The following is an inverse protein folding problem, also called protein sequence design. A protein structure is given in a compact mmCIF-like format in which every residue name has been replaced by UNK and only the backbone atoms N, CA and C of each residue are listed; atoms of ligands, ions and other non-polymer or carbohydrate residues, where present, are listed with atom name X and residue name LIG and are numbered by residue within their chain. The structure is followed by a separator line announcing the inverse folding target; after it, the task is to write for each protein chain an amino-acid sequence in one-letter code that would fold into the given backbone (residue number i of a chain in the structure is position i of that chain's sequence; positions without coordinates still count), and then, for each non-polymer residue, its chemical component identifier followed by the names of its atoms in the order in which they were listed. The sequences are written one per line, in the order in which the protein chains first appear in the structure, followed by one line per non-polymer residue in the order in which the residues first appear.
data_IF_851665467603
#
_entry.id   IF_851665467603
#
_cell.length_a   1.000
_cell.length_b   1.000
_cell.length_c   1.000
_cell.angle_alpha   90.00
_cell.angle_beta   90.00
_cell.angle_gamma   90.00
#
_symmetry.space_group_name_H-M   'P 1'
#
loop_
_entity.id
_entity.type
_entity.pdbx_description
1 polymer ?
#
# COMPACT_ATOMS: atom_id res chain seq x y z
N UNK A 1 -6.67 -2.97 -19.43
CA UNK A 1 -6.29 -3.68 -18.36
C UNK A 1 -5.50 -2.77 -18.01
N UNK A 2 -5.19 -2.08 -16.89
CA UNK A 2 -4.75 -1.31 -16.13
C UNK A 2 -3.48 -1.29 -14.81
N UNK A 3 -2.93 -0.30 -14.85
CA UNK A 3 -1.67 -0.89 -14.11
C UNK A 3 -2.16 0.73 -13.04
N UNK A 4 -1.82 -0.04 -11.77
CA UNK A 4 -1.77 1.07 -10.06
C UNK A 4 -0.28 0.85 -9.67
N UNK A 5 0.05 1.32 -8.77
CA UNK A 5 1.58 1.75 -8.43
C UNK A 5 1.16 1.11 -6.37
N UNK A 6 1.52 -0.03 -6.20
CA UNK A 6 1.76 -0.73 -4.73
C UNK A 6 3.23 -0.30 -4.13
N UNK A 7 3.01 0.26 -3.10
CA UNK A 7 4.12 1.03 -2.49
C UNK A 7 4.15 -0.01 -1.19
N UNK A 8 4.79 -0.86 -0.99
CA UNK A 8 5.34 -1.77 0.13
C UNK A 8 5.86 -0.99 1.27
N UNK A 9 5.18 -0.72 2.55
CA UNK A 9 6.02 0.05 3.39
C UNK A 9 6.44 -1.48 4.58
N UNK A 10 8.18 -1.55 4.43
CA UNK A 10 8.59 -2.37 5.50
C UNK A 10 8.59 -2.17 6.47
N UNK A 11 9.28 -0.47 6.48
CA UNK A 11 9.51 -0.15 7.98
C UNK A 11 8.99 1.51 7.70
N UNK A 12 7.82 1.97 8.42
CA UNK A 12 8.08 3.17 9.10
C UNK A 12 8.92 4.38 9.56
N UNK A 13 9.65 3.53 10.67
CA UNK A 13 11.20 4.33 10.73
C UNK A 13 12.32 4.49 10.37
N UNK A 14 12.47 3.37 9.19
CA UNK A 14 13.78 3.58 8.34
C UNK A 14 13.14 4.44 7.29
N UNK A 15 11.67 4.53 6.86
CA UNK A 15 11.45 4.93 5.37
C UNK A 15 11.50 3.87 4.49
N UNK A 16 11.39 2.55 4.58
CA UNK A 16 11.77 1.31 3.21
C UNK A 16 10.31 1.31 2.95
N UNK A 17 10.45 1.86 1.66
CA UNK A 17 9.39 1.56 0.64
C UNK A 17 9.88 0.63 -0.52
N UNK A 18 9.15 -0.44 -0.76
CA UNK A 18 9.62 -1.00 -2.21
C UNK A 18 8.18 -0.51 -3.33
N UNK A 19 8.36 -0.81 -4.47
CA UNK A 19 7.61 -0.59 -5.62
C UNK A 19 7.58 -1.80 -6.25
N UNK A 20 5.88 -1.65 -6.67
CA UNK A 20 5.67 -2.92 -7.49
C UNK A 20 4.22 -2.38 -8.25
N UNK A 21 4.51 -1.77 -9.31
CA UNK A 21 3.75 -1.99 -10.54
C UNK A 21 2.60 -3.64 -10.77
N UNK A 22 1.26 -3.45 -10.23
CA UNK A 22 0.28 -4.19 -10.12
C UNK A 22 -0.64 -4.19 -11.50
N UNK A 23 -0.77 -5.06 -11.93
CA UNK A 23 -1.90 -5.18 -13.23
C UNK A 23 -3.10 -5.51 -12.51
N UNK A 24 -4.69 -4.48 -12.87
CA UNK A 24 -5.70 -4.75 -12.34
C UNK A 24 -6.55 -4.70 -13.70
N UNK A 25 -7.50 -5.56 -13.34
CA UNK A 25 -8.36 -5.43 -14.48
C UNK A 25 -10.08 -5.03 -13.88
N UNK A 26 -10.88 -4.19 -14.54
CA UNK A 26 -12.64 -4.45 -14.14
C UNK A 26 -13.13 -5.15 -13.28
N UNK A 27 -13.55 -4.56 -11.98
CA UNK A 27 -14.22 -5.28 -10.82
C UNK A 27 -13.13 -6.32 -9.77
N UNK A 28 -11.60 -6.12 -10.07
CA UNK A 28 -10.69 -6.32 -9.22
C UNK A 28 -10.95 -5.58 -7.97
N UNK A 29 -10.56 -6.23 -6.46
CA UNK A 29 -10.99 -5.67 -4.94
C UNK A 29 -9.45 -5.19 -4.66
N UNK A 30 -9.04 -4.86 -3.30
CA UNK A 30 -7.86 -4.40 -2.81
C UNK A 30 -7.45 -5.77 -2.46
N UNK A 31 -8.47 -6.57 -2.06
CA UNK A 31 -8.10 -8.04 -1.45
C UNK A 31 -7.76 -9.01 -3.28
N UNK A 32 -8.01 -8.77 -4.01
CA UNK A 32 -6.81 -9.35 -5.11
C UNK A 32 -6.11 -8.93 -5.40
N UNK A 33 -5.46 -7.46 -5.04
CA UNK A 33 -4.56 -6.95 -4.79
C UNK A 33 -3.52 -6.94 -3.73
N UNK A 34 -3.76 -7.26 -2.70
CA UNK A 34 -3.16 -8.01 -1.88
C UNK A 34 -2.50 -9.72 -1.89
N UNK A 35 -3.23 -10.30 -2.60
CA UNK A 35 -2.87 -11.47 -2.71
C UNK A 35 -1.92 -11.56 -3.91
N UNK A 36 -2.02 -10.50 -4.74
CA UNK A 36 -1.34 -10.50 -5.87
C UNK A 36 0.39 -9.78 -5.59
N UNK A 37 -0.01 -8.96 -5.15
CA UNK A 37 1.34 -8.49 -4.14
C UNK A 37 2.07 -9.68 -3.21
N UNK A 38 1.29 -10.30 -2.35
CA UNK A 38 1.82 -11.67 -1.40
C UNK A 38 2.41 -12.22 -2.05
N UNK A 39 1.82 -12.85 -3.06
CA UNK A 39 2.41 -14.51 -4.10
C UNK A 39 3.75 -13.30 -4.83
N UNK A 40 3.81 -12.17 -5.10
CA UNK A 40 4.91 -12.06 -5.96
C UNK A 40 6.15 -11.68 -5.09
N UNK A 41 5.70 -10.82 -3.20
CA UNK A 41 6.93 -11.13 -2.95
C UNK A 41 7.46 -12.47 -2.23
N UNK A 42 6.65 -13.75 -2.65
CA UNK A 42 6.87 -15.09 -2.07
C UNK A 42 7.59 -15.28 -3.51
N UNK A 43 7.59 -14.98 -4.65
CA UNK A 43 8.19 -16.45 -6.34
C UNK A 43 9.36 -15.14 -6.45
N UNK A 44 9.29 -13.42 -6.54
CA UNK A 44 10.26 -12.68 -6.69
C UNK A 44 11.47 -12.58 -5.86
N UNK A 45 12.76 -12.57 -5.88
CA UNK A 45 13.77 -12.91 -5.59
C UNK A 45 14.33 -11.04 -5.07
N UNK A 46 13.12 -10.08 -5.62
CA UNK A 46 13.73 -8.55 -5.64
C UNK A 46 13.11 -7.89 -4.53
N UNK A 47 11.70 -9.10 -4.10
CA UNK A 47 11.16 -8.46 -3.04
C UNK A 47 10.89 -9.31 -1.73
N UNK A 48 12.61 -10.00 -1.74
CA UNK A 48 12.93 -10.89 -0.64
C UNK A 48 13.04 -9.80 0.51
N UNK A 49 13.14 -8.44 0.87
CA UNK A 49 12.87 -7.68 1.88
C UNK A 49 11.96 -7.73 2.57
N UNK A 50 10.46 -8.22 1.56
CA UNK A 50 9.48 -7.66 2.65
C UNK A 50 8.95 -9.39 2.80
N UNK A 51 9.14 -10.33 2.42
CA UNK A 51 8.78 -11.74 2.61
C UNK A 51 8.73 -12.39 4.18
N UNK A 52 9.57 -11.48 5.23
CA UNK A 52 9.06 -11.66 6.33
C UNK A 52 7.97 -10.96 7.13
N UNK A 53 6.86 -9.71 6.40
CA UNK A 53 6.34 -8.58 6.84
C UNK A 53 5.14 -8.54 6.01
N UNK A 54 5.15 -9.18 4.78
CA UNK A 54 4.12 -9.21 3.96
C UNK A 54 2.85 -10.18 4.48
N UNK A 55 3.53 -10.77 5.29
CA UNK A 55 1.80 -11.20 5.82
C UNK A 55 1.14 -10.71 6.85
N UNK A 56 1.91 -9.38 7.70
CA UNK A 56 1.09 -8.91 8.48
C UNK A 56 0.71 -7.77 7.64
N UNK A 57 0.83 -7.14 6.40
CA UNK A 57 -0.29 -6.54 6.01
C UNK A 57 -1.47 -6.24 5.98
N UNK A 58 -2.24 -5.34 6.59
CA UNK A 58 -3.67 -5.79 6.28
C UNK A 58 -4.12 -4.37 6.22
N UNK A 59 -3.42 -3.25 5.43
CA UNK A 59 -3.74 -1.75 5.45
C UNK A 59 -3.58 -1.35 3.89
N UNK A 60 -4.59 -0.78 3.30
CA UNK A 60 -4.12 -0.10 2.07
C UNK A 60 -4.35 1.76 2.41
N UNK A 61 -3.69 2.32 2.51
CA UNK A 61 -3.89 4.00 2.34
C UNK A 61 -3.14 4.27 0.96
N UNK A 62 -4.33 5.05 0.62
CA UNK A 62 -3.69 6.30 -1.00
C UNK A 62 -2.49 6.93 -0.67
N UNK A 63 -2.15 7.04 -1.32
CA UNK A 63 -0.40 7.87 -1.65
C UNK A 63 -0.56 9.03 -1.77
N UNK A 64 -0.72 9.02 -3.51
CA UNK A 64 -0.70 9.51 -4.98
C UNK A 64 -2.30 8.91 -5.06
N UNK A 65 -2.96 10.42 -5.98
CA UNK A 65 -4.14 9.83 -6.81
C UNK A 65 -3.34 10.90 -8.58
N UNK A 66 -3.95 10.28 -9.63
CA UNK A 66 -3.51 10.45 -11.11
C UNK A 66 -3.86 12.02 -10.30
N UNK A 67 -2.37 13.24 -11.30
CA UNK A 67 -2.53 14.27 -11.46
C UNK A 67 -2.19 15.38 -10.23
N UNK A 68 -2.50 14.98 -9.13
CA UNK A 68 -1.84 15.14 -7.89
C UNK A 68 -0.34 15.37 -7.56
N UNK A 69 -0.05 16.46 -7.04
CA UNK A 69 1.21 16.02 -6.46
C UNK A 69 1.66 15.70 -5.16
N UNK A 70 3.01 14.58 -5.59
CA UNK A 70 2.86 13.88 -3.92
C UNK A 70 3.26 14.57 -2.92
N UNK A 71 2.90 13.82 -1.92
CA UNK A 71 2.85 14.54 -0.69
C UNK A 71 4.33 14.73 0.01
N UNK A 72 4.47 15.72 0.87
CA UNK A 72 5.43 16.14 1.56
C UNK A 72 6.39 15.08 2.73
N UNK A 73 5.66 14.05 2.84
CA UNK A 73 5.96 12.52 3.30
C UNK A 73 6.16 11.99 2.54
N UNK A 74 7.70 11.24 2.17
CA UNK A 74 8.17 10.60 1.16
C UNK A 74 7.22 8.62 1.31
N UNK A 75 7.30 8.59 2.85
CA UNK A 75 6.69 7.08 3.21
C UNK A 75 5.66 7.06 3.24
N UNK A 76 4.45 8.09 3.73
CA UNK A 76 3.10 7.65 3.58
C UNK A 76 2.81 8.29 3.60
N UNK A 77 0.98 9.16 2.60
CA UNK A 77 0.29 10.04 3.19
C UNK A 77 0.10 10.28 4.38
N UNK A 78 -0.20 11.97 4.23
CA UNK A 78 -0.83 12.49 5.67
C UNK A 78 -2.70 11.92 5.56
N UNK A 79 -2.93 12.68 4.78
CA UNK A 79 -4.12 12.78 4.66
C UNK A 79 -4.87 11.77 3.24
N UNK A 80 -4.00 10.80 2.80
CA UNK A 80 -5.20 9.22 1.71
C UNK A 80 -6.02 8.82 2.49
N UNK A 81 -7.40 8.50 1.92
CA UNK A 81 -8.16 7.67 2.39
C UNK A 81 -7.41 5.95 2.86
N UNK A 82 -7.89 5.66 3.85
CA UNK A 82 -7.23 4.10 4.42
C UNK A 82 -8.51 3.29 4.13
N UNK A 83 -7.99 2.05 4.20
CA UNK A 83 -8.86 0.84 3.65
C UNK A 83 -8.03 -0.68 4.45
N UNK A 84 -8.55 -0.66 5.34
CA UNK A 84 -8.30 -2.04 6.29
C UNK A 84 -9.04 -3.36 5.98
N UNK A 85 -7.97 -4.75 5.74
CA UNK A 85 -8.64 -5.89 5.16
C UNK A 85 -10.67 -5.96 5.54
N UNK A 86 -10.92 -5.54 6.55
CA UNK A 86 -12.42 -5.54 6.95
C UNK A 86 -13.11 -4.55 5.83
N UNK A 87 -12.91 -4.14 4.63
CA UNK A 87 -13.35 -3.10 3.76
C UNK A 87 -12.69 -3.51 2.77
N UNK A 88 -12.19 -4.18 2.19
CA UNK A 88 -11.82 -4.33 0.93
C UNK A 88 -12.91 -4.60 -0.22
N UNK A 89 -13.27 -3.51 -0.29
CA UNK A 89 -14.12 -3.19 -1.22
C UNK A 89 -13.54 -3.51 -3.07
N UNK A 90 -14.40 -3.59 -4.05
CA UNK A 90 -14.35 -3.14 -5.60
C UNK A 90 -13.35 -1.74 -5.91
N UNK A 91 -12.23 -1.92 -6.30
CA UNK A 91 -11.57 -0.58 -6.89
C UNK A 91 -12.32 0.76 -7.53
N UNK A 92 -13.23 -0.43 -7.82
CA UNK A 92 -14.20 1.29 -8.57
C UNK A 92 -14.62 2.09 -7.60
N UNK A 93 -15.14 1.17 -6.52
CA UNK A 93 -16.14 1.65 -5.55
C UNK A 93 -15.26 2.74 -4.88
N UNK A 94 -13.78 2.30 -4.73
CA UNK A 94 -13.01 3.00 -3.54
C UNK A 94 -12.38 4.08 -4.66
N UNK A 95 -12.39 4.52 -5.48
CA UNK A 95 -12.27 5.65 -6.51
C UNK A 95 -10.95 5.37 -6.77
N UNK A 96 -9.93 4.22 -7.01
CA UNK A 96 -8.79 3.66 -7.52
C UNK A 96 -8.81 3.97 -9.18
N UNK A 97 -7.88 4.28 -9.18
CA UNK A 97 -7.81 5.10 -10.99
C UNK A 97 -6.83 4.36 -11.11
N UNK A 98 -6.74 4.05 -13.00
CA UNK A 98 -4.64 4.00 -13.42
C UNK A 98 -4.03 5.17 -12.86
N UNK A 99 -2.99 4.47 -12.65
CA UNK A 99 -1.85 5.06 -12.00
C UNK A 99 -1.85 6.09 -10.17
N UNK A 100 -3.04 5.74 -9.88
CA UNK A 100 -3.18 5.66 -8.09
C UNK A 100 -1.97 5.39 -7.76
N UNK A 101 -1.15 5.58 -6.82
CA UNK A 101 -0.28 4.93 -6.02
C UNK A 101 -0.73 4.39 -4.42
N UNK A 102 -0.82 3.38 -4.13
CA UNK A 102 -1.22 2.95 -2.90
C UNK A 102 0.01 2.20 -2.03
N UNK A 103 -0.16 2.84 -0.83
CA UNK A 103 0.32 2.17 0.41
C UNK A 103 0.22 0.80 0.78
N UNK A 104 0.86 -0.11 1.10
CA UNK A 104 0.35 -1.57 1.18
C UNK A 104 1.09 -1.98 2.50
N UNK A 105 0.53 -1.97 3.79
CA UNK A 105 1.46 -1.95 5.16
C UNK A 105 0.69 -2.78 6.40
N UNK A 106 1.29 -2.92 7.41
CA UNK A 106 0.49 -3.39 8.50
C UNK A 106 0.26 -2.39 9.45
N UNK A 107 -1.22 -2.41 9.81
CA UNK A 107 -1.56 -1.15 10.57
C UNK A 107 -1.02 -0.96 12.23
N UNK A 108 -1.02 -2.13 12.59
CA UNK A 108 -0.08 -2.21 13.99
C UNK A 108 1.17 -1.31 14.16
N UNK A 109 2.07 -1.41 12.99
CA UNK A 109 3.46 -0.81 12.22
C UNK A 109 2.99 0.88 12.55
N UNK A 110 2.15 0.84 11.37
CA UNK A 110 1.45 2.58 11.59
C UNK A 110 1.14 3.36 12.39
N UNK A 111 0.48 2.48 13.43
CA UNK A 111 -0.36 2.66 14.94
C UNK A 111 1.35 3.39 15.72
N UNK A 112 1.88 2.41 15.68
CA UNK A 112 2.77 2.45 16.59
C UNK A 112 3.73 3.51 16.54
N UNK A 113 4.56 3.96 14.93
CA UNK A 113 4.70 5.44 14.29
C UNK A 113 4.01 6.23 14.51
N UNK A 114 2.64 6.29 14.20
CA UNK A 114 2.31 7.70 14.76
C UNK A 114 2.04 7.74 16.10
N UNK A 115 2.23 6.92 17.29
CA UNK A 115 2.15 7.20 18.57
C UNK A 115 3.83 7.82 19.10
N UNK A 116 4.94 6.94 18.82
CA UNK A 116 6.17 7.53 18.67
C UNK A 116 6.83 9.14 18.05
N UNK A 117 5.92 9.25 16.92
CA UNK A 117 5.70 10.77 16.40
C UNK A 117 4.76 11.80 17.00
N UNK A 118 4.00 11.50 17.84
CA UNK A 118 3.14 12.54 18.75
C UNK A 118 3.77 12.82 20.26
N UNK A 119 4.79 11.82 20.60
CA UNK A 119 5.61 12.39 21.52
C UNK A 119 6.59 13.34 21.48
N UNK A 120 7.33 13.79 20.57
CA UNK A 120 8.22 14.97 19.68
C UNK A 120 7.66 16.39 19.78
#
# INVERSE_FOLDING_TARGET
MAVIMVRCISSFEHGVVLYMPVKVNGGETLADVAQQVCQRVKTEPKYKPLKTRVEAFDTFKVYVTPGQAKPPNLVIAPEGNEFTSDNWRGLDELGIEPGTELSFFSSSAYKRYKEGRAAE
#
